data_IF_501357851687
#
_entry.id   IF_501357851687
#
_cell.length_a   1.000
_cell.length_b   1.000
_cell.length_c   1.000
_cell.angle_alpha   90.00
_cell.angle_beta   90.00
_cell.angle_gamma   90.00
#
_symmetry.space_group_name_H-M   'P 1'
#
loop_
_entity.id
_entity.type
_entity.pdbx_description
1 polymer ?
#
# COMPACT_ATOMS: atom_id res chain seq x y z
N UNK A 1 28.50 -5.45 0.62
CA UNK A 1 27.79 -5.28 -0.93
C UNK A 1 26.82 -5.63 -0.28
N UNK A 2 25.78 -4.66 -0.62
CA UNK A 2 24.60 -4.87 -0.20
C UNK A 2 23.63 -5.55 -1.56
N UNK A 3 23.75 -6.88 -1.69
CA UNK A 3 22.87 -7.04 -3.23
C UNK A 3 21.54 -6.33 -3.01
N UNK A 4 21.30 -5.93 -4.71
CA UNK A 4 20.82 -5.20 -5.22
C UNK A 4 19.81 -6.36 -4.96
N UNK A 5 19.03 -6.29 -4.56
CA UNK A 5 17.24 -7.10 -4.98
C UNK A 5 16.58 -6.73 -5.79
N UNK A 6 16.38 -7.15 -6.83
CA UNK A 6 15.23 -6.79 -8.05
C UNK A 6 14.05 -6.40 -7.34
N UNK A 7 13.86 -4.88 -7.75
CA UNK A 7 12.14 -4.56 -7.09
C UNK A 7 11.49 -5.11 -8.41
N UNK A 8 10.45 -5.58 -7.52
CA UNK A 8 9.59 -6.18 -8.55
C UNK A 8 8.70 -4.94 -9.39
N UNK A 9 8.65 -5.67 -10.67
CA UNK A 9 8.13 -4.78 -11.79
C UNK A 9 6.50 -5.18 -11.48
N UNK A 10 6.20 -3.38 -11.44
CA UNK A 10 4.34 -3.86 -10.75
C UNK A 10 3.54 -3.85 -11.35
N UNK A 11 3.48 -4.88 -12.61
CA UNK A 11 2.82 -6.45 -13.40
C UNK A 11 3.46 -7.58 -13.03
N UNK A 12 2.89 -8.19 -11.77
CA UNK A 12 2.98 -9.63 -11.83
C UNK A 12 1.67 -9.70 -12.32
N UNK A 13 1.54 -9.85 -14.25
CA UNK A 13 0.69 -10.84 -14.59
C UNK A 13 1.84 -10.83 -15.95
N UNK A 14 2.25 -11.64 -16.28
CA UNK A 14 3.66 -12.27 -16.76
C UNK A 14 3.38 -11.59 -18.61
N UNK A 15 3.51 -10.12 -18.27
CA UNK A 15 3.55 -9.07 -19.76
C UNK A 15 5.42 -9.30 -19.75
N UNK A 16 5.83 -9.33 -20.79
CA UNK A 16 7.11 -9.00 -20.95
C UNK A 16 7.30 -7.23 -21.00
N UNK A 17 8.85 -7.04 -20.86
CA UNK A 17 8.97 -5.69 -20.19
C UNK A 17 8.67 -5.03 -21.78
N UNK A 18 8.72 -5.82 -22.82
CA UNK A 18 8.52 -5.17 -24.40
C UNK A 18 7.01 -4.85 -24.54
N UNK A 19 5.89 -4.79 -23.65
CA UNK A 19 4.44 -4.73 -23.54
C UNK A 19 4.23 -3.58 -22.91
N UNK A 20 5.14 -2.95 -22.26
CA UNK A 20 4.46 -1.82 -21.09
C UNK A 20 4.38 -0.30 -21.57
N UNK A 21 3.13 -0.12 -21.48
CA UNK A 21 3.14 1.24 -22.16
C UNK A 21 4.37 2.30 -21.73
N UNK A 22 4.54 3.98 -22.51
CA UNK A 22 5.47 4.40 -21.91
C UNK A 22 5.00 5.12 -20.41
N UNK A 23 3.83 5.34 -20.37
CA UNK A 23 3.08 5.98 -18.64
C UNK A 23 3.91 4.95 -17.85
N UNK A 24 3.65 3.54 -17.78
CA UNK A 24 3.72 2.50 -17.19
C UNK A 24 5.66 2.72 -17.19
N UNK A 25 6.48 2.44 -17.85
CA UNK A 25 7.78 2.34 -17.61
C UNK A 25 8.13 3.68 -17.03
N UNK A 26 7.63 4.50 -17.01
CA UNK A 26 7.92 6.63 -16.60
C UNK A 26 7.57 6.19 -14.64
N UNK A 27 6.84 5.03 -14.09
CA UNK A 27 6.17 4.82 -13.29
C UNK A 27 6.98 3.83 -12.17
N UNK A 28 7.35 2.71 -12.95
CA UNK A 28 8.15 1.44 -12.68
C UNK A 28 10.01 2.29 -12.72
N UNK A 29 10.14 3.19 -13.64
CA UNK A 29 11.70 3.89 -13.01
C UNK A 29 11.59 4.92 -11.83
N UNK A 30 10.29 5.31 -11.69
CA UNK A 30 10.60 6.48 -10.99
C UNK A 30 10.30 5.33 -9.60
N UNK A 31 9.83 4.71 -9.43
CA UNK A 31 9.74 3.91 -7.94
C UNK A 31 11.21 3.01 -7.89
N UNK A 32 11.55 2.48 -8.99
CA UNK A 32 13.27 2.24 -8.86
C UNK A 32 13.99 3.19 -8.32
N UNK A 33 13.98 4.33 -8.93
CA UNK A 33 14.76 5.83 -8.79
C UNK A 33 14.38 5.91 -6.96
N UNK A 34 13.36 5.74 -6.70
CA UNK A 34 13.32 6.02 -5.12
C UNK A 34 13.34 5.15 -4.16
N UNK A 35 13.80 3.93 -4.75
CA UNK A 35 13.95 2.77 -4.05
C UNK A 35 15.83 2.63 -3.73
N UNK A 36 16.48 3.33 -4.85
CA UNK A 36 17.89 3.66 -4.76
C UNK A 36 18.23 4.75 -4.57
N UNK A 37 17.88 5.75 -4.41
CA UNK A 37 18.61 7.39 -4.16
C UNK A 37 17.40 8.17 -3.17
N UNK A 38 16.44 7.52 -3.19
CA UNK A 38 14.67 8.26 -2.63
C UNK A 38 14.44 9.08 -3.56
N UNK A 39 13.19 9.60 -2.93
CA UNK A 39 12.42 10.69 -3.60
C UNK A 39 13.11 12.02 -3.82
N UNK A 40 13.58 12.64 -2.70
CA UNK A 40 14.26 13.92 -2.79
C UNK A 40 15.73 14.22 -3.76
N UNK A 41 16.29 13.33 -4.13
CA UNK A 41 17.51 12.44 -5.38
C UNK A 41 16.61 12.56 -6.33
N UNK A 42 15.99 11.95 -6.37
CA UNK A 42 15.29 11.45 -7.90
C UNK A 42 14.66 12.63 -8.74
N UNK A 43 15.26 12.74 -10.05
CA UNK A 43 14.97 13.80 -10.77
C UNK A 43 14.17 13.05 -12.33
N UNK A 44 13.59 13.95 -13.50
CA UNK A 44 13.19 14.33 -14.37
C UNK A 44 13.89 13.32 -15.39
N UNK A 45 14.99 14.07 -15.25
CA UNK A 45 16.39 12.98 -16.26
C UNK A 45 16.68 12.26 -15.78
N UNK A 46 16.74 11.74 -14.29
CA UNK A 46 16.56 9.95 -14.22
C UNK A 46 15.75 8.95 -14.83
N UNK A 47 14.12 9.47 -14.29
CA UNK A 47 13.28 8.73 -14.45
C UNK A 47 12.97 8.80 -15.94
N UNK A 48 13.75 9.55 -17.01
CA UNK A 48 13.15 9.31 -18.33
C UNK A 48 14.49 8.38 -19.03
N UNK A 49 15.95 8.85 -18.18
CA UNK A 49 17.05 7.90 -18.65
C UNK A 49 16.63 6.13 -18.43
N UNK A 50 16.67 6.03 -17.24
CA UNK A 50 15.78 4.76 -16.43
C UNK A 50 14.68 4.13 -17.06
N UNK A 51 13.44 4.83 -17.90
CA UNK A 51 12.34 4.58 -18.63
C UNK A 51 13.18 4.13 -19.73
N UNK A 52 13.91 4.40 -20.47
CA UNK A 52 14.48 4.60 -21.86
C UNK A 52 13.17 5.38 -22.49
N UNK A 53 13.11 6.54 -22.52
CA UNK A 53 11.91 7.47 -22.94
C UNK A 53 12.66 8.91 -23.55
N UNK A 54 12.00 10.00 -23.57
CA UNK A 54 12.22 11.72 -23.58
C UNK A 54 11.47 12.30 -22.47
N UNK A 55 12.26 13.08 -22.44
CA UNK A 55 11.41 14.38 -20.66
C UNK A 55 10.15 14.92 -22.11
N UNK A 56 9.81 14.44 -23.12
CA UNK A 56 8.95 15.36 -24.17
C UNK A 56 7.74 14.18 -23.69
N UNK A 57 7.72 12.55 -23.79
CA UNK A 57 7.16 11.78 -23.44
C UNK A 57 6.93 12.23 -21.89
N UNK A 58 7.47 12.39 -21.30
CA UNK A 58 7.22 12.53 -19.68
C UNK A 58 6.08 13.56 -19.50
N UNK A 59 6.72 14.88 -19.88
CA UNK A 59 5.58 15.93 -20.25
C UNK A 59 4.46 15.73 -20.67
N UNK A 60 4.38 14.85 -21.96
CA UNK A 60 3.21 14.35 -22.18
C UNK A 60 1.96 13.30 -21.41
N UNK A 61 2.80 12.81 -20.20
CA UNK A 61 1.81 11.78 -18.88
C UNK A 61 1.49 12.74 -17.88
N UNK A 62 2.65 13.51 -17.33
CA UNK A 62 3.05 13.69 -16.05
C UNK A 62 3.03 15.34 -16.25
N UNK A 63 2.60 16.37 -15.58
CA UNK A 63 2.78 17.88 -15.63
C UNK A 63 4.11 18.45 -15.51
N UNK A 64 4.28 17.53 -13.60
CA UNK A 64 5.39 17.42 -13.20
C UNK A 64 6.30 16.01 -12.48
N UNK A 65 6.98 15.85 -11.88
CA UNK A 65 7.46 14.91 -11.12
C UNK A 65 6.53 14.14 -9.56
N UNK A 66 5.86 15.32 -9.10
CA UNK A 66 4.88 15.24 -8.03
C UNK A 66 3.89 14.87 -8.54
N UNK A 67 3.54 15.48 -9.74
CA UNK A 67 1.60 14.67 -10.64
C UNK A 67 2.39 12.74 -10.86
N UNK A 68 3.63 12.67 -11.14
CA UNK A 68 3.91 11.26 -11.28
C UNK A 68 4.06 10.57 -10.25
N UNK A 69 4.67 10.95 -9.10
CA UNK A 69 4.40 10.30 -7.69
C UNK A 69 3.18 10.26 -7.26
N UNK A 70 2.30 10.58 -7.25
CA UNK A 70 0.79 10.71 -7.13
C UNK A 70 0.40 9.91 -7.99
N UNK A 71 0.54 9.94 -9.43
CA UNK A 71 0.06 8.97 -10.25
C UNK A 71 0.93 7.32 -9.39
N UNK A 72 2.01 6.77 -9.42
CA UNK A 72 2.38 6.03 -8.63
C UNK A 72 1.79 5.59 -7.38
N UNK A 73 1.52 6.42 -6.48
CA UNK A 73 0.93 5.70 -5.33
C UNK A 73 -0.52 5.65 -5.80
N UNK A 74 -0.88 5.97 -6.12
CA UNK A 74 -2.39 5.77 -6.69
C UNK A 74 -2.11 4.41 -7.12
N UNK A 75 -1.75 4.02 -7.86
CA UNK A 75 -1.52 2.65 -8.85
C UNK A 75 -0.99 1.60 -7.47
N UNK A 76 -0.09 1.76 -6.54
CA UNK A 76 0.48 1.17 -5.58
C UNK A 76 -1.00 0.72 -4.29
N UNK A 77 -1.47 2.06 -3.70
CA UNK A 77 -2.33 1.83 -3.38
C UNK A 77 -3.43 0.78 -3.61
N UNK A 78 -4.02 0.92 -5.16
CA UNK A 78 -4.97 0.07 -5.61
C UNK A 78 -4.28 -1.30 -5.47
N UNK A 79 -3.66 -1.57 -6.00
CA UNK A 79 -3.00 -3.15 -5.84
C UNK A 79 -2.72 -3.42 -4.59
N UNK A 80 -2.50 -2.49 -3.38
CA UNK A 80 -2.09 -3.73 -2.28
C UNK A 80 -3.77 -3.33 -1.53
N UNK A 81 -4.89 -2.90 -1.60
CA UNK A 81 -5.94 -2.87 -1.74
C UNK A 81 -6.36 -4.72 -2.83
N UNK A 82 -6.13 -4.62 -3.57
CA UNK A 82 -6.22 -5.70 -4.34
C UNK A 82 -5.38 -6.89 -4.09
N UNK A 83 -4.15 -7.05 -3.11
CA UNK A 83 -3.73 -7.88 -2.83
C UNK A 83 -4.40 -8.37 -1.62
N UNK A 84 -4.97 -7.90 -0.83
CA UNK A 84 -6.07 -7.84 0.23
C UNK A 84 -7.09 -8.46 -0.26
N UNK A 85 -8.18 -8.25 -1.00
CA UNK A 85 -8.96 -8.83 -1.48
C UNK A 85 -8.53 -10.04 -1.82
N UNK A 86 -7.72 -10.72 -2.62
CA UNK A 86 -6.93 -12.13 -3.51
C UNK A 86 -6.81 -12.62 -2.30
N UNK A 87 -6.20 -12.40 -0.89
CA UNK A 87 -5.48 -12.70 0.03
C UNK A 87 -6.51 -13.51 0.64
N UNK A 88 -8.05 -12.63 1.31
CA UNK A 88 -8.55 -13.71 1.80
C UNK A 88 -9.88 -14.25 1.36
N UNK A 89 -9.68 -15.60 1.92
CA UNK A 89 -10.72 -16.44 1.74
C UNK A 89 -12.13 -16.12 2.75
N UNK A 90 -12.55 -15.55 1.96
CA UNK A 90 -14.18 -14.98 2.42
C UNK A 90 -15.09 -16.00 3.33
N UNK A 91 -14.58 -17.50 2.99
CA UNK A 91 -15.56 -18.68 3.54
C UNK A 91 -14.50 -19.19 4.67
N UNK A 92 -13.97 -18.92 5.27
CA UNK A 92 -12.71 -18.87 6.79
C UNK A 92 -13.51 -18.08 7.82
N UNK A 93 -13.42 -18.30 9.28
CA UNK A 93 -13.71 -17.55 10.04
C UNK A 93 -13.17 -16.34 10.00
N UNK A 94 -13.62 -15.42 10.88
CA UNK A 94 -13.51 -14.38 11.07
C UNK A 94 -11.83 -13.79 11.65
N UNK A 95 -11.76 -14.70 12.64
CA UNK A 95 -10.25 -14.26 13.01
C UNK A 95 -9.34 -14.35 11.71
N UNK A 96 -9.70 -15.88 10.69
CA UNK A 96 -8.58 -16.16 10.18
C UNK A 96 -8.97 -14.84 8.80
N UNK A 97 -10.14 -14.74 8.49
CA UNK A 97 -9.72 -13.76 7.35
C UNK A 97 -9.43 -12.43 7.82
N UNK A 98 -9.27 -12.20 8.88
CA UNK A 98 -9.03 -10.82 9.78
C UNK A 98 -6.68 -10.88 9.72
N UNK A 99 -6.36 -11.82 10.04
CA UNK A 99 -4.83 -12.19 9.82
C UNK A 99 -4.60 -12.58 7.99
N UNK A 100 -5.25 -13.11 7.97
CA UNK A 100 -4.91 -13.15 5.60
C UNK A 100 -4.91 -11.74 5.01
N UNK A 101 -5.74 -10.92 5.95
CA UNK A 101 -5.94 -9.56 5.19
C UNK A 101 -4.76 -8.69 5.94
N UNK A 102 -4.37 -8.88 7.30
CA UNK A 102 -3.79 -8.20 7.67
C UNK A 102 -1.90 -8.71 6.89
N UNK A 103 -1.88 -10.10 6.85
CA UNK A 103 -0.71 -10.60 6.13
C UNK A 103 -0.26 -10.21 4.56
N UNK A 104 -1.43 -10.02 3.72
CA UNK A 104 -1.28 -9.77 2.66
C UNK A 104 -1.09 -8.18 2.52
N UNK A 105 -1.80 -7.14 3.74
CA UNK A 105 -1.27 -5.94 3.34
C UNK A 105 0.49 -5.64 4.20
N UNK A 106 0.57 -6.51 5.21
CA UNK A 106 2.08 -6.14 5.61
C UNK A 106 2.87 -7.11 4.21
N UNK A 107 2.75 -8.03 3.62
CA UNK A 107 3.64 -8.74 2.88
C UNK A 107 4.19 -7.69 1.48
N UNK A 108 2.66 -6.90 1.15
CA UNK A 108 2.74 -5.66 0.09
C UNK A 108 3.66 -4.58 0.53
N UNK A 109 3.23 -4.32 1.66
CA UNK A 109 4.62 -3.12 2.14
C UNK A 109 5.66 -3.09 2.02
N UNK A 110 6.04 -4.64 2.81
CA UNK A 110 7.70 -5.26 2.49
C UNK A 110 7.79 -4.94 0.82
N UNK A 111 7.52 -5.64 0.48
CA UNK A 111 7.41 -5.38 -1.23
C UNK A 111 7.42 -4.19 -1.51
N UNK A 112 7.30 -3.17 -1.54
CA UNK A 112 7.11 -1.43 -2.05
C UNK A 112 7.78 -1.01 -0.60
N UNK A 113 8.27 -1.16 0.25
CA UNK A 113 8.97 -0.15 1.82
C UNK A 113 9.70 0.99 0.99
N UNK A 114 10.32 1.38 0.34
CA UNK A 114 10.36 2.62 0.22
C UNK A 114 9.69 3.48 -0.51
N UNK A 115 8.73 3.33 -1.30
CA UNK A 115 7.57 3.96 -1.76
C UNK A 115 6.61 3.93 -0.52
N UNK A 116 6.28 3.09 0.27
CA UNK A 116 5.41 2.97 1.35
C UNK A 116 5.97 3.90 2.12
N UNK A 117 7.19 3.75 2.49
CA UNK A 117 7.81 4.78 3.23
C UNK A 117 7.36 5.96 3.53
N UNK A 118 7.43 6.62 2.05
CA UNK A 118 7.38 8.14 1.49
C UNK A 118 5.99 8.41 1.57
N UNK A 119 4.99 7.41 1.10
CA UNK A 119 3.27 7.22 1.29
C UNK A 119 2.91 7.50 2.89
N UNK A 120 3.58 7.15 3.50
CA UNK A 120 3.41 7.18 5.17
C UNK A 120 3.65 8.16 6.00
N UNK A 121 4.87 8.62 5.59
CA UNK A 121 5.63 9.90 6.13
C UNK A 121 5.84 11.10 5.51
N UNK A 122 5.33 11.44 4.07
CA UNK A 122 5.68 12.66 3.25
C UNK A 122 4.63 12.90 2.71
N UNK A 123 3.60 11.97 2.36
CA UNK A 123 2.32 12.51 1.48
C UNK A 123 1.91 13.69 1.77
N UNK A 124 1.82 14.59 2.82
CA UNK A 124 1.16 15.25 3.63
C UNK A 124 2.07 16.82 2.78
N UNK A 125 3.29 16.36 2.84
CA UNK A 125 4.03 17.74 1.79
C UNK A 125 3.96 17.81 0.41
N UNK A 126 3.29 16.60 -0.09
CA UNK A 126 3.32 16.80 -1.99
C UNK A 126 1.87 17.42 -2.31
N UNK A 127 1.40 18.14 -1.47
CA UNK A 127 0.29 19.17 -2.17
C UNK A 127 -1.10 18.81 -2.17
N UNK A 128 -1.93 19.49 -2.98
CA UNK A 128 -3.45 18.99 -2.31
C UNK A 128 -3.66 17.78 -3.33
N UNK A 129 -3.30 17.35 -4.42
CA UNK A 129 -3.26 16.09 -4.85
C UNK A 129 -3.23 14.65 -4.25
N UNK A 130 -2.01 14.92 -3.25
CA UNK A 130 -1.76 13.84 -2.32
C UNK A 130 -2.68 13.75 -1.34
N UNK A 131 -2.87 14.87 -0.83
CA UNK A 131 -4.01 14.88 0.64
C UNK A 131 -5.05 14.35 -0.02
N UNK A 132 -5.71 14.94 -1.39
CA UNK A 132 -6.80 14.33 -1.92
C UNK A 132 -6.86 12.31 -1.78
N UNK A 133 -5.76 11.97 -2.63
CA UNK A 133 -5.37 10.93 -3.00
C UNK A 133 -5.41 9.98 -1.23
N UNK A 134 -4.67 10.73 -0.10
CA UNK A 134 -4.90 10.23 0.96
C UNK A 134 -6.41 9.60 2.09
N UNK A 135 -6.85 10.74 1.44
CA UNK A 135 -8.46 10.87 2.23
C UNK A 135 -9.33 9.63 0.81
N UNK A 136 -8.96 9.60 -0.23
CA UNK A 136 -9.70 8.74 -0.76
C UNK A 136 -9.05 7.41 -0.77
N UNK A 137 -7.85 7.12 -0.28
CA UNK A 137 -7.10 5.81 0.06
C UNK A 137 -7.55 4.90 1.21
N UNK A 138 -7.67 6.36 2.23
CA UNK A 138 -8.37 6.01 3.83
C UNK A 138 -9.73 5.47 3.41
N UNK A 139 -10.63 6.00 2.98
CA UNK A 139 -12.30 5.67 2.87
C UNK A 139 -12.43 4.64 2.01
N UNK A 140 -11.35 4.14 1.01
CA UNK A 140 -11.07 2.71 0.52
C UNK A 140 -10.97 1.56 1.09
N UNK A 141 -10.40 1.70 2.22
CA UNK A 141 -9.69 0.94 3.67
C UNK A 141 -10.89 0.75 4.36
N UNK A 142 -11.42 1.80 4.48
CA UNK A 142 -12.85 1.40 5.53
C UNK A 142 -13.79 1.14 4.81
N UNK A 143 -14.06 1.40 3.76
CA UNK A 143 -14.73 0.37 2.92
C UNK A 143 -14.38 -1.03 2.53
N UNK A 144 -13.38 -1.69 2.65
CA UNK A 144 -12.77 -2.79 2.55
C UNK A 144 -13.27 -3.51 3.66
N UNK A 145 -12.57 -3.19 4.80
CA UNK A 145 -13.32 -3.41 6.57
C UNK A 145 -14.40 -3.76 6.62
N UNK A 146 -15.42 -2.73 6.32
CA UNK A 146 -16.55 -2.84 6.37
C UNK A 146 -17.48 -4.18 5.20
N UNK A 147 -16.82 -4.02 4.28
CA UNK A 147 -17.53 -4.93 3.49
C UNK A 147 -16.95 -6.25 3.72
N UNK A 148 -16.22 -6.77 4.41
CA UNK A 148 -15.17 -7.93 5.19
C UNK A 148 -16.41 -8.56 6.32
N UNK A 149 -16.39 -7.26 7.00
CA UNK A 149 -17.43 -7.40 8.69
C UNK A 149 -18.62 -7.48 8.06
N UNK A 150 -19.56 -7.23 7.29
CA UNK A 150 -20.69 -6.68 6.84
C UNK A 150 -21.21 -8.22 6.13
N UNK A 151 -20.86 -9.75 6.45
CA UNK A 151 -21.35 -10.41 5.50
C UNK A 151 -21.92 -11.22 6.20
N UNK A 152 -23.24 -11.73 5.08
CA UNK A 152 -24.21 -12.22 5.87
C UNK A 152 -23.98 -13.65 6.79
N UNK A 153 -23.15 -14.32 6.79
CA UNK A 153 -22.04 -15.26 7.40
C UNK A 153 -21.94 -14.44 8.76
N UNK A 154 -21.37 -13.60 8.70
CA UNK A 154 -20.76 -12.96 10.16
C UNK A 154 -22.02 -12.53 10.66
N UNK A 155 -22.81 -11.65 10.12
CA UNK A 155 -24.10 -11.59 10.83
C UNK A 155 -24.81 -12.57 11.52
N UNK A 156 -24.86 -13.48 10.34
CA UNK A 156 -25.59 -15.17 10.94
C UNK A 156 -24.61 -15.18 12.54
N UNK A 157 -23.91 -15.56 12.63
CA UNK A 157 -22.78 -15.73 13.55
C UNK A 157 -22.82 -14.63 14.79
N UNK A 158 -23.82 -13.23 14.80
CA UNK A 158 -23.27 -12.85 15.53
C UNK A 158 -22.68 -11.41 15.45
N UNK A 159 -21.63 -11.53 14.77
CA UNK A 159 -21.04 -10.22 14.52
C UNK A 159 -21.61 -8.86 13.88
N UNK A 160 -21.30 -7.81 14.37
CA UNK A 160 -21.61 -6.50 13.88
C UNK A 160 -20.47 -6.40 12.71
N UNK A 161 -21.04 -5.43 11.84
CA UNK A 161 -20.06 -4.51 10.85
C UNK A 161 -19.27 -3.57 11.65
N UNK A 162 -17.76 -3.35 11.25
CA UNK A 162 -17.15 -2.65 11.59
C UNK A 162 -17.06 -1.26 12.15
N UNK A 163 -17.17 -0.63 13.18
CA UNK A 163 -17.59 0.75 13.27
C UNK A 163 -16.35 2.15 12.26
N UNK A 164 -16.68 2.64 11.60
CA UNK A 164 -16.00 3.63 10.77
C UNK A 164 -15.01 4.07 11.41
N UNK A 165 -14.90 4.50 12.74
CA UNK A 165 -14.01 4.96 13.28
C UNK A 165 -12.97 4.04 14.18
N UNK A 166 -13.32 2.81 14.42
CA UNK A 166 -12.70 1.27 14.47
C UNK A 166 -11.69 1.54 13.54
N UNK A 167 -12.09 1.36 12.01
CA UNK A 167 -11.62 1.20 11.16
C UNK A 167 -11.27 2.15 10.97
N UNK A 168 -10.73 3.44 11.01
CA UNK A 168 -9.56 4.92 10.86
C UNK A 168 -8.50 4.16 11.76
N UNK A 169 -8.84 3.72 13.20
CA UNK A 169 -8.10 4.12 14.46
C UNK A 169 -6.85 2.53 13.85
N UNK A 170 -7.58 1.53 13.18
CA UNK A 170 -6.91 0.37 12.61
C UNK A 170 -5.90 1.01 11.52
N UNK A 171 -6.23 1.48 10.61
CA UNK A 171 -5.72 1.39 9.49
C UNK A 171 -4.44 2.89 9.92
N UNK A 172 -4.95 3.58 10.78
CA UNK A 172 -3.57 4.32 11.37
C UNK A 172 -2.76 4.07 11.95
N UNK A 173 -2.85 2.87 13.16
CA UNK A 173 -1.99 2.12 13.66
C UNK A 173 -1.25 1.40 12.73
N UNK A 174 -1.27 0.77 12.01
CA UNK A 174 -1.12 -0.20 10.78
C UNK A 174 -0.22 0.61 10.20
N UNK A 175 -0.64 1.74 9.87
CA UNK A 175 0.35 2.65 9.21
C UNK A 175 1.74 3.00 9.74
N UNK A 176 1.48 3.29 11.08
CA UNK A 176 2.35 3.64 12.05
C UNK A 176 3.46 2.55 12.12
N UNK A 177 2.96 1.99 12.53
CA UNK A 177 4.23 0.39 12.98
C UNK A 177 4.48 0.05 11.81
N UNK A 178 4.17 -0.18 11.04
CA UNK A 178 4.50 -0.36 9.70
C UNK A 178 6.11 0.41 8.91
N UNK A 179 5.54 1.72 9.46
CA UNK A 179 6.44 2.89 9.21
C UNK A 179 8.34 2.87 10.07
N UNK A 180 7.71 2.60 11.66
CA UNK A 180 8.34 2.37 12.41
C UNK A 180 9.58 1.25 12.48
N UNK A 181 8.56 0.33 11.74
CA UNK A 181 9.70 -1.26 11.37
C UNK A 181 10.24 -1.04 9.94
N UNK A 182 9.75 -0.18 9.66
CA UNK A 182 10.75 0.32 7.95
C UNK A 182 11.70 0.90 8.10
N UNK A 183 11.47 2.07 8.68
CA UNK A 183 12.68 3.21 9.53
C UNK A 183 13.42 2.61 10.30
N UNK A 184 12.94 1.39 11.16
CA UNK A 184 14.14 0.70 12.07
C UNK A 184 15.22 0.20 11.09
N UNK A 185 15.25 -0.38 9.93
CA UNK A 185 16.28 -1.12 9.45
C UNK A 185 15.90 -2.38 9.97
N UNK A 186 15.12 -2.98 10.74
CA UNK A 186 15.54 -4.29 11.11
C UNK A 186 14.61 -5.09 10.09
N UNK A 187 15.17 -6.21 9.36
CA UNK A 187 15.22 -7.25 8.52
C UNK A 187 13.49 -7.86 7.87
N UNK A 188 12.67 -8.65 7.61
CA UNK A 188 11.84 -9.51 7.75
C UNK A 188 11.27 -10.01 9.16
N UNK A 189 12.55 -10.03 10.48
CA UNK A 189 11.52 -10.29 11.65
C UNK A 189 11.11 -9.17 12.12
N UNK A 190 11.09 -7.74 11.81
CA UNK A 190 10.12 -6.73 12.25
C UNK A 190 8.82 -6.45 11.76
N UNK A 191 8.76 -6.89 10.57
CA UNK A 191 7.72 -6.76 10.28
C UNK A 191 6.42 -8.06 10.19
N UNK A 192 7.39 -9.13 10.70
CA UNK A 192 6.77 -10.33 10.88
C UNK A 192 5.89 -10.08 12.61
N UNK A 193 7.16 -9.13 13.46
CA UNK A 193 6.24 -8.72 14.75
C UNK A 193 4.94 -8.09 14.47
N UNK A 194 5.42 -7.50 13.30
CA UNK A 194 3.67 -6.38 12.93
C UNK A 194 2.88 -6.82 12.73
N UNK A 195 3.04 -7.97 12.05
CA UNK A 195 1.79 -8.47 11.70
C UNK A 195 1.06 -9.39 13.25
N UNK A 196 2.04 -10.01 14.08
CA UNK A 196 1.14 -10.69 14.76
C UNK A 196 0.42 -9.48 15.88
N UNK A 197 1.24 -8.20 16.03
CA UNK A 197 0.50 -7.66 17.04
C UNK A 197 -0.55 -6.59 15.90
N UNK A 198 -0.63 -6.61 14.85
CA UNK A 198 -1.63 -6.15 14.35
C UNK A 198 -2.94 -7.48 14.01
N UNK A 199 -2.62 -8.07 14.52
CA UNK A 199 -3.98 -9.52 13.85
C UNK A 199 -4.56 -8.83 15.38
N UNK A 200 -3.64 -9.32 16.52
CA UNK A 200 -3.81 -9.18 18.13
C UNK A 200 -4.91 -7.46 18.22
N UNK A 201 -4.20 -6.64 17.60
CA UNK A 201 -5.12 -5.38 17.39
C UNK A 201 -6.86 -5.44 16.90
N UNK A 202 -6.71 -5.74 15.49
CA UNK A 202 -7.58 -6.20 15.06
C UNK A 202 -8.80 -6.42 15.28
N UNK A 203 -8.45 -7.98 16.02
CA UNK A 203 -9.27 -8.62 16.85
C UNK A 203 -10.08 -8.08 17.64
N UNK A 204 -9.06 -7.68 18.67
CA UNK A 204 -9.28 -6.35 19.52
C UNK A 204 -10.34 -5.47 19.27
N UNK A 205 -10.33 -4.63 18.08
CA UNK A 205 -10.84 -3.33 18.15
C UNK A 205 -12.10 -4.08 17.03
N UNK A 206 -12.20 -4.71 16.51
CA UNK A 206 -13.72 -5.94 15.76
C UNK A 206 -14.19 -6.74 16.27
N UNK A 207 -14.05 -7.03 16.75
CA UNK A 207 -14.12 -8.46 18.13
C UNK A 207 -15.13 -7.61 18.98
N UNK A 208 -15.28 -6.81 19.50
CA UNK A 208 -16.05 -6.43 20.84
C UNK A 208 -17.32 -6.15 20.09
N UNK A 209 -18.61 -6.39 20.63
CA UNK A 209 -20.14 -6.23 20.80
C UNK A 209 -19.87 -4.41 21.09
N UNK A 210 -20.72 -3.66 20.56
CA UNK A 210 -20.87 -2.36 21.31
C UNK A 210 -21.57 -2.59 22.38
N UNK A 211 -20.91 -2.31 23.71
CA UNK A 211 -21.18 -1.94 25.21
C UNK A 211 -22.23 -0.73 24.83
N UNK A 212 -23.44 -0.67 24.48
CA UNK A 212 -24.66 -0.07 24.84
C UNK A 212 -24.58 0.63 26.37
#
# INVERSE_FOLDING_TARGET
MVGCVPYPTFYSGGVAMSEATPRQRLLDALAASIAEMGYAATTVGEVVQRARTSRRTFYDHFADREACLVALLTVINRQAIQAISAGVDVSAPWEVQIRQAVESWVEFAESHAPVMLIWIRESAAFGPAARQLKLDVTEAYIRLIQAFSDSERLRAAGHQPVPRHRAVMFIGGMREMAALALEGGAGTDALGAVTAEAVDAALSLFGQPDVS
#
